data_IF_424729746435
#
_entry.id   IF_424729746435
#
_cell.length_a   1.000
_cell.length_b   1.000
_cell.length_c   1.000
_cell.angle_alpha   90.00
_cell.angle_beta   90.00
_cell.angle_gamma   90.00
#
_symmetry.space_group_name_H-M   'P 1'
#
loop_
_entity.id
_entity.type
_entity.pdbx_description
1 polymer ?
#
# COMPACT_ATOMS: atom_id res chain seq x y z
N UNK A 1 52.90 47.28 51.85
CA UNK A 1 52.88 45.45 51.87
C UNK A 1 51.57 45.47 51.50
N UNK A 2 51.16 45.08 50.60
CA UNK A 2 49.62 44.20 49.98
C UNK A 2 48.69 44.77 50.17
N UNK A 3 47.98 44.77 48.96
CA UNK A 3 46.16 45.01 48.48
C UNK A 3 45.66 43.83 48.68
N UNK A 4 44.81 43.15 48.70
CA UNK A 4 43.71 42.47 48.25
C UNK A 4 42.11 42.67 48.18
N UNK A 5 42.24 43.49 46.73
CA UNK A 5 40.78 43.29 46.04
C UNK A 5 40.09 42.17 46.32
N UNK A 6 39.06 41.75 47.17
CA UNK A 6 37.62 40.90 46.37
C UNK A 6 37.04 41.37 45.40
N UNK A 7 37.74 40.36 44.45
CA UNK A 7 36.54 40.43 42.89
C UNK A 7 35.54 39.48 43.33
N UNK A 8 34.51 40.36 42.77
CA UNK A 8 33.11 39.44 42.95
C UNK A 8 33.11 38.53 41.23
N UNK A 9 32.85 37.41 40.95
CA UNK A 9 32.80 36.80 40.00
C UNK A 9 31.29 36.62 40.12
N UNK A 10 30.49 37.74 38.89
CA UNK A 10 29.35 37.47 38.30
C UNK A 10 29.56 35.89 37.10
N UNK A 11 29.00 34.76 37.82
CA UNK A 11 28.44 34.13 36.40
C UNK A 11 27.50 34.06 36.08
N UNK A 12 27.22 34.52 35.08
CA UNK A 12 26.36 35.11 34.11
C UNK A 12 26.15 33.67 33.30
N UNK A 13 24.79 32.72 33.83
CA UNK A 13 24.25 31.44 33.29
C UNK A 13 23.27 31.79 32.36
N UNK A 14 23.99 31.90 30.65
CA UNK A 14 23.30 31.66 29.98
C UNK A 14 22.47 30.63 29.49
N UNK A 15 21.34 30.49 29.97
CA UNK A 15 19.88 29.54 29.35
C UNK A 15 19.95 29.69 28.06
N UNK A 16 20.66 29.20 27.25
CA UNK A 16 19.81 28.67 25.77
C UNK A 16 18.47 27.62 26.34
N UNK A 17 17.32 28.52 25.92
CA UNK A 17 15.77 28.00 25.81
C UNK A 17 15.89 26.87 24.56
N UNK A 18 16.61 26.31 24.49
CA UNK A 18 16.48 24.79 23.08
C UNK A 18 15.18 24.89 23.18
N UNK A 19 14.57 25.81 22.17
CA UNK A 19 12.75 25.64 21.71
C UNK A 19 13.07 24.52 21.08
N UNK A 20 13.07 23.34 21.67
CA UNK A 20 12.48 21.80 20.54
C UNK A 20 11.14 22.05 19.63
N UNK A 21 11.38 22.65 18.75
CA UNK A 21 10.14 22.43 18.04
C UNK A 21 9.56 21.26 18.01
N UNK A 22 9.04 20.93 19.41
CA UNK A 22 7.65 20.20 19.38
C UNK A 22 6.65 20.43 17.93
N UNK A 23 6.79 19.80 16.74
CA UNK A 23 5.70 19.78 15.94
C UNK A 23 4.34 19.56 16.29
N UNK A 24 3.20 20.36 16.83
CA UNK A 24 2.24 20.29 17.55
C UNK A 24 1.31 19.80 16.28
N UNK A 25 1.20 18.33 16.66
CA UNK A 25 0.38 17.29 15.55
C UNK A 25 -0.97 18.54 15.61
N UNK A 26 -1.76 18.74 14.47
CA UNK A 26 -2.79 19.62 13.96
C UNK A 26 -3.83 18.81 13.19
N UNK A 27 -4.25 18.45 13.88
CA UNK A 27 -5.81 17.31 13.59
C UNK A 27 -6.51 18.10 13.16
N UNK A 28 -6.85 17.81 12.04
CA UNK A 28 -8.44 18.04 11.39
C UNK A 28 -9.56 17.06 11.23
N UNK A 29 -10.69 17.71 11.79
CA UNK A 29 -11.72 16.85 11.67
C UNK A 29 -12.75 17.21 11.22
N UNK A 30 -13.39 17.21 10.25
CA UNK A 30 -14.41 17.06 9.44
C UNK A 30 -15.48 17.88 10.06
N UNK A 31 -16.42 19.04 9.27
CA UNK A 31 -17.41 19.15 9.81
C UNK A 31 -18.70 17.99 10.17
N UNK A 32 -19.29 18.33 11.53
CA UNK A 32 -20.37 17.10 11.76
C UNK A 32 -21.32 17.05 10.69
N UNK A 33 -21.38 17.92 9.90
CA UNK A 33 -22.60 17.68 8.46
C UNK A 33 -21.87 16.82 7.74
N UNK A 34 -20.59 16.84 7.53
CA UNK A 34 -20.02 15.98 6.30
C UNK A 34 -20.29 14.43 6.92
N UNK A 35 -20.52 14.07 7.89
CA UNK A 35 -20.42 12.58 8.01
C UNK A 35 -19.00 11.83 8.19
N UNK A 36 -18.03 12.72 8.73
CA UNK A 36 -17.03 12.00 8.68
C UNK A 36 -16.24 12.51 7.58
N UNK A 37 -16.10 13.24 6.65
CA UNK A 37 -15.91 13.30 5.11
C UNK A 37 -15.22 14.63 4.71
N UNK A 38 -13.88 14.47 4.17
CA UNK A 38 -13.55 15.68 3.75
C UNK A 38 -13.87 15.62 2.34
N UNK A 39 -14.32 16.49 1.62
CA UNK A 39 -14.58 16.26 0.26
C UNK A 39 -13.47 17.32 -0.79
N UNK A 40 -12.76 16.04 -1.39
CA UNK A 40 -12.02 17.66 -2.18
C UNK A 40 -11.97 17.15 -3.78
N UNK A 41 -12.29 18.49 -4.21
CA UNK A 41 -12.93 18.59 -5.95
C UNK A 41 -11.37 18.99 -6.79
N UNK A 42 -10.50 19.75 -5.79
CA UNK A 42 -9.17 20.03 -6.63
C UNK A 42 -8.06 19.72 -5.88
N UNK A 43 -6.74 19.94 -6.79
CA UNK A 43 -5.80 20.02 -5.55
C UNK A 43 -5.21 21.13 -4.58
N UNK A 44 -5.69 22.45 -4.87
CA UNK A 44 -6.52 23.61 -4.32
C UNK A 44 -7.12 23.71 -3.05
N UNK A 45 -8.18 22.22 -2.81
CA UNK A 45 -8.57 21.75 -1.91
C UNK A 45 -7.75 20.95 -1.11
N UNK A 46 -6.60 19.75 -1.99
CA UNK A 46 -5.88 19.03 -1.18
C UNK A 46 -5.01 20.35 0.08
N UNK A 47 -4.37 21.07 -1.05
CA UNK A 47 -3.16 22.08 -0.35
C UNK A 47 -3.91 22.74 0.84
N UNK A 48 -5.00 23.00 0.88
CA UNK A 48 -5.55 23.59 2.29
C UNK A 48 -5.48 22.72 3.71
N UNK A 49 -5.50 21.36 3.01
CA UNK A 49 -5.31 20.15 4.62
C UNK A 49 -3.78 20.64 4.70
N UNK A 50 -3.33 20.09 3.30
CA UNK A 50 -1.63 20.41 3.41
C UNK A 50 -0.95 21.23 4.46
N UNK A 51 -1.55 22.26 3.93
CA UNK A 51 -1.02 23.57 5.18
C UNK A 51 -1.51 23.42 6.25
N UNK A 52 -2.66 22.82 6.97
CA UNK A 52 -3.28 22.78 8.16
C UNK A 52 -3.28 21.43 9.02
N UNK A 53 -2.64 20.45 8.44
CA UNK A 53 -3.30 19.34 9.13
C UNK A 53 -1.98 18.31 9.09
N UNK A 54 -1.43 18.19 10.28
CA UNK A 54 -0.74 16.18 9.81
C UNK A 54 -1.34 15.42 10.25
N UNK A 55 -2.87 15.73 10.65
CA UNK A 55 -3.55 13.95 11.16
C UNK A 55 -5.25 14.70 10.47
N UNK A 56 -5.43 13.90 10.11
CA UNK A 56 -6.83 13.85 9.21
C UNK A 56 -7.34 12.86 10.30
N UNK A 57 -8.97 13.10 10.98
CA UNK A 57 -9.56 12.61 11.92
C UNK A 57 -10.36 12.23 11.08
N UNK A 58 -10.84 11.62 10.07
CA UNK A 58 -12.01 11.23 9.01
C UNK A 58 -11.42 10.48 7.73
N UNK A 59 -12.31 10.48 6.65
CA UNK A 59 -11.99 10.19 5.20
C UNK A 59 -11.71 11.67 4.42
N UNK A 60 -10.99 11.03 3.66
CA UNK A 60 -10.83 11.64 2.45
C UNK A 60 -11.87 11.27 1.15
N UNK A 61 -12.59 12.10 0.69
CA UNK A 61 -13.60 11.45 -0.43
C UNK A 61 -12.81 12.33 -1.58
N UNK A 62 -12.49 11.66 -2.38
CA UNK A 62 -12.41 12.41 -4.18
C UNK A 62 -13.73 12.72 -4.85
N UNK A 63 -13.60 14.10 -4.93
CA UNK A 63 -15.30 14.45 -5.44
C UNK A 63 -15.39 13.41 -7.01
N UNK A 64 -16.29 13.42 -7.82
CA UNK A 64 -16.53 13.03 -8.98
C UNK A 64 -15.66 14.06 -10.07
N UNK A 65 -15.35 15.44 -9.64
CA UNK A 65 -15.42 16.68 -10.95
C UNK A 65 -13.70 16.46 -10.10
N UNK A 66 -12.94 15.80 -9.64
CA UNK A 66 -11.23 15.73 -9.56
C UNK A 66 -10.86 15.29 -10.76
N UNK A 67 -9.92 16.16 -11.07
CA UNK A 67 -8.73 15.91 -12.23
C UNK A 67 -7.67 16.35 -12.09
N UNK A 68 -6.47 15.45 -12.97
CA UNK A 68 -5.09 15.51 -12.46
C UNK A 68 -4.66 14.88 -10.99
N UNK A 69 -3.64 15.39 -10.73
CA UNK A 69 -2.61 14.58 -9.95
C UNK A 69 -3.59 15.04 -8.35
N UNK A 70 -3.25 14.53 -7.23
CA UNK A 70 -3.54 14.16 -5.98
C UNK A 70 -2.26 13.94 -5.19
N UNK A 71 -1.59 15.11 -4.62
CA UNK A 71 -0.99 15.56 -3.53
C UNK A 71 -0.70 15.82 -2.56
N UNK A 72 -1.21 14.77 -1.73
CA UNK A 72 -1.25 15.23 0.14
C UNK A 72 0.34 14.97 0.55
N UNK A 73 1.00 16.33 0.41
CA UNK A 73 2.08 16.55 1.96
C UNK A 73 1.65 16.88 3.38
N UNK A 74 2.66 16.62 4.22
CA UNK A 74 2.97 16.80 5.61
C UNK A 74 1.75 15.79 6.28
N UNK A 75 0.78 15.64 5.93
CA UNK A 75 -0.31 14.43 6.42
C UNK A 75 0.31 12.89 6.77
N UNK A 76 0.30 12.63 7.90
CA UNK A 76 1.36 11.64 8.30
C UNK A 76 -0.15 10.26 8.94
N UNK A 77 -1.26 10.67 9.49
CA UNK A 77 -2.00 9.71 9.77
C UNK A 77 -3.34 10.54 9.46
N UNK A 78 -4.20 9.02 8.68
CA UNK A 78 -6.03 9.37 8.01
C UNK A 78 -6.39 8.25 9.15
N UNK A 79 -7.13 8.88 9.68
CA UNK A 79 -8.11 7.62 10.74
C UNK A 79 -9.00 6.81 9.86
N UNK A 80 -9.93 7.60 8.63
CA UNK A 80 -10.88 6.94 7.76
C UNK A 80 -10.13 6.41 6.44
N UNK A 81 -10.52 6.17 5.49
CA UNK A 81 -10.72 6.03 4.24
C UNK A 81 -9.77 6.85 3.47
N UNK A 82 -9.37 6.93 2.23
CA UNK A 82 -9.40 7.26 0.74
C UNK A 82 -10.00 6.75 -0.17
N UNK A 83 -11.20 7.20 0.11
CA UNK A 83 -11.83 6.55 -1.49
C UNK A 83 -12.66 7.89 -2.81
N UNK A 84 -13.60 6.96 -3.09
CA UNK A 84 -14.20 7.83 -4.02
C UNK A 84 -15.84 7.19 -3.98
N UNK A 85 -16.77 7.84 -4.46
CA UNK A 85 -18.13 7.28 -4.59
C UNK A 85 -18.43 5.71 -5.28
N UNK A 86 -19.31 5.43 -5.21
CA UNK A 86 -19.37 4.02 -5.49
C UNK A 86 -19.71 3.88 -6.91
N UNK A 87 -18.73 2.51 -7.02
CA UNK A 87 -18.00 1.84 -8.50
C UNK A 87 -19.01 2.31 -9.81
N UNK A 88 -20.36 2.04 -9.39
CA UNK A 88 -21.66 2.02 -10.34
C UNK A 88 -21.57 3.33 -10.34
N UNK A 89 -21.50 4.20 -10.05
CA UNK A 89 -21.67 5.55 -10.52
C UNK A 89 -21.13 6.09 -12.13
N UNK A 90 -21.86 6.78 -12.70
CA UNK A 90 -21.74 6.94 -13.97
C UNK A 90 -20.41 7.82 -14.49
N UNK A 91 -20.02 9.07 -13.34
CA UNK A 91 -19.50 10.47 -13.69
C UNK A 91 -18.68 9.99 -12.60
N UNK A 92 -17.54 9.22 -12.61
CA UNK A 92 -16.09 8.86 -11.68
C UNK A 92 -15.09 10.05 -12.22
N UNK A 93 -13.92 10.51 -10.81
CA UNK A 93 -13.11 11.49 -10.92
C UNK A 93 -12.45 10.70 -12.16
N UNK A 94 -11.42 11.85 -12.20
CA UNK A 94 -10.08 11.39 -13.15
C UNK A 94 -8.83 11.74 -12.66
N UNK A 95 -8.49 11.04 -11.53
CA UNK A 95 -7.28 11.69 -10.74
C UNK A 95 -6.38 10.73 -11.62
N UNK A 96 -5.14 11.31 -12.56
CA UNK A 96 -3.89 10.47 -12.79
C UNK A 96 -2.72 10.19 -11.92
N UNK A 97 -2.63 10.52 -10.66
CA UNK A 97 -1.78 9.94 -9.08
C UNK A 97 -2.54 10.23 -8.24
N UNK A 98 -2.00 9.30 -7.28
CA UNK A 98 -2.61 9.69 -5.77
C UNK A 98 -0.90 9.33 -5.37
N UNK A 99 -0.44 10.70 -4.11
CA UNK A 99 0.45 10.94 -3.57
C UNK A 99 0.41 11.64 -2.42
N UNK A 100 0.72 10.59 -1.28
CA UNK A 100 1.01 11.00 -0.01
C UNK A 100 2.36 10.53 0.87
N UNK A 101 3.21 11.22 0.29
CA UNK A 101 4.71 11.16 0.45
C UNK A 101 4.66 11.27 2.08
N UNK A 102 4.31 11.43 2.85
CA UNK A 102 4.35 11.78 4.42
C UNK A 102 3.48 10.63 5.11
N UNK A 103 2.51 10.60 4.41
CA UNK A 103 1.73 9.42 5.49
C UNK A 103 1.97 8.15 5.62
N UNK A 104 2.19 7.95 7.28
CA UNK A 104 2.64 6.73 7.91
C UNK A 104 1.51 5.79 8.58
N UNK A 105 0.25 6.30 8.17
CA UNK A 105 -0.92 5.53 9.20
C UNK A 105 -1.97 5.34 8.37
N UNK A 106 -2.82 4.77 7.93
CA UNK A 106 -4.25 5.30 7.85
C UNK A 106 -5.03 3.87 8.47
N UNK A 107 -5.88 4.38 8.80
CA UNK A 107 -6.66 3.22 9.70
C UNK A 107 -7.78 2.64 9.25
N UNK A 108 -8.03 2.64 8.15
CA UNK A 108 -8.89 2.07 7.37
C UNK A 108 -9.06 1.60 5.51
N UNK A 109 -9.60 1.94 4.42
CA UNK A 109 -8.98 1.60 3.13
C UNK A 109 -9.03 2.31 1.73
N UNK A 110 -8.42 2.16 1.44
CA UNK A 110 -8.45 2.84 -0.20
C UNK A 110 -8.75 1.95 -1.58
N UNK A 111 -10.58 1.94 -0.97
CA UNK A 111 -10.94 1.67 -2.50
C UNK A 111 -11.21 2.19 -3.54
N UNK A 112 -10.35 2.49 -4.62
CA UNK A 112 -10.28 3.25 -5.56
C UNK A 112 -10.20 2.57 -7.05
N UNK A 113 -11.26 1.20 -6.67
CA UNK A 113 -11.38 0.53 -8.10
C UNK A 113 -12.15 1.23 -8.73
N UNK A 114 -12.07 1.13 -10.24
CA UNK A 114 -12.91 1.38 -11.17
C UNK A 114 -12.51 2.92 -11.39
N UNK A 115 -11.17 3.37 -11.66
CA UNK A 115 -11.05 4.83 -11.96
C UNK A 115 -9.77 4.14 -12.91
N UNK A 116 -9.83 4.58 -14.34
CA UNK A 116 -8.70 4.18 -15.46
C UNK A 116 -7.65 4.90 -15.48
N UNK A 117 -7.57 6.37 -15.21
CA UNK A 117 -6.73 7.34 -14.81
C UNK A 117 -5.62 7.63 -14.01
N UNK A 118 -5.96 6.72 -12.95
CA UNK A 118 -5.45 6.48 -11.61
C UNK A 118 -4.36 4.98 -11.89
N UNK A 119 -2.89 6.08 -12.50
CA UNK A 119 -2.30 5.09 -12.84
C UNK A 119 -1.03 5.03 -12.03
N UNK A 120 -0.54 5.73 -10.95
CA UNK A 120 0.81 6.15 -10.14
C UNK A 120 0.03 6.51 -8.72
N UNK A 121 0.42 5.52 -7.99
CA UNK A 121 0.21 5.35 -6.23
C UNK A 121 1.04 5.41 -5.04
N UNK A 122 1.66 6.81 -4.66
CA UNK A 122 2.83 6.59 -4.22
C UNK A 122 2.43 7.24 -3.02
N UNK A 123 2.52 6.18 -1.29
CA UNK A 123 2.37 6.27 0.08
C UNK A 123 4.03 5.71 0.63
N UNK A 124 4.98 6.44 0.15
CA UNK A 124 6.13 5.53 0.45
C UNK A 124 6.34 5.30 2.00
N UNK A 125 5.93 6.25 3.03
CA UNK A 125 6.17 5.75 4.24
C UNK A 125 5.03 5.27 5.09
N UNK A 126 4.17 5.06 4.63
CA UNK A 126 2.72 4.48 4.82
C UNK A 126 3.35 2.99 5.94
N UNK A 127 3.40 2.78 7.23
CA UNK A 127 3.11 1.19 7.67
C UNK A 127 2.24 0.70 8.00
N UNK A 128 1.34 0.88 8.26
CA UNK A 128 0.42 0.24 8.36
C UNK A 128 -0.82 1.70 8.14
N UNK A 129 -1.71 -0.10 7.26
CA UNK A 129 -2.90 -0.44 6.66
C UNK A 129 -4.36 -1.00 7.24
N UNK A 130 -5.06 -0.19 7.91
CA UNK A 130 -6.09 -0.60 8.89
C UNK A 130 -7.09 -1.65 8.40
N UNK A 131 -7.01 -1.65 6.82
CA UNK A 131 -8.09 -2.09 5.71
C UNK A 131 -7.39 -2.68 4.22
N UNK A 132 -8.52 -2.60 3.58
CA UNK A 132 -7.87 -2.94 2.07
C UNK A 132 -7.50 -1.67 1.14
N UNK A 133 -6.34 -2.87 -0.15
CA UNK A 133 -6.26 -1.60 -1.25
C UNK A 133 -6.69 -2.48 -2.33
N UNK A 134 -7.81 -1.24 -3.05
CA UNK A 134 -8.05 -2.11 -4.14
C UNK A 134 -8.18 -1.04 -5.27
N UNK A 135 -7.14 -1.09 -6.42
CA UNK A 135 -6.76 -0.55 -7.55
C UNK A 135 -7.10 -1.57 -8.90
N UNK A 136 -7.56 -0.76 -9.80
CA UNK A 136 -7.68 -1.83 -11.31
C UNK A 136 -6.85 -1.04 -12.12
N UNK A 137 -6.35 -0.20 -12.42
CA UNK A 137 -5.32 0.51 -13.53
C UNK A 137 -3.97 0.85 -12.92
N UNK A 138 -3.19 0.47 -11.94
CA UNK A 138 -2.32 0.37 -11.81
C UNK A 138 -0.45 0.47 -12.59
N UNK A 139 0.08 1.48 -12.73
CA UNK A 139 1.23 1.18 -13.52
C UNK A 139 2.84 1.44 -12.39
N UNK A 140 2.61 2.44 -11.81
CA UNK A 140 3.40 2.32 -10.56
C UNK A 140 3.11 2.87 -9.13
N UNK A 141 3.15 1.81 -8.31
CA UNK A 141 2.80 1.29 -6.81
C UNK A 141 4.28 1.62 -6.16
N UNK A 142 3.75 2.53 -5.22
CA UNK A 142 4.89 2.55 -4.23
C UNK A 142 4.37 2.53 -2.64
N UNK A 143 4.67 1.58 -2.17
CA UNK A 143 4.19 1.14 -0.65
C UNK A 143 5.05 0.69 -0.16
N UNK A 144 6.69 1.08 -0.18
CA UNK A 144 8.17 0.60 0.40
C UNK A 144 8.11 0.13 1.62
N UNK A 145 7.63 1.27 2.56
CA UNK A 145 7.60 1.02 3.77
C UNK A 145 6.03 0.36 4.70
N UNK A 146 5.07 -0.29 3.53
CA UNK A 146 4.22 -0.69 4.32
C UNK A 146 4.44 -2.53 4.90
N UNK A 147 4.27 -2.82 6.12
CA UNK A 147 4.53 -3.82 6.66
C UNK A 147 3.26 -4.87 6.99
N UNK A 148 1.76 -3.78 7.42
CA UNK A 148 0.55 -4.52 7.18
C UNK A 148 -0.31 -3.89 6.84
N UNK A 149 -1.32 -4.73 6.42
CA UNK A 149 -2.60 -4.81 5.32
C UNK A 149 -3.72 -5.69 5.51
N UNK A 150 -4.72 -5.50 5.63
CA UNK A 150 -5.90 -6.47 5.78
C UNK A 150 -5.36 -7.34 4.42
N UNK A 151 -6.46 -6.59 3.19
CA UNK A 151 -5.98 -7.05 1.74
C UNK A 151 -5.10 -6.06 1.03
N UNK A 152 -4.48 -6.46 0.14
CA UNK A 152 -3.96 -5.58 -1.20
C UNK A 152 -4.43 -6.15 -2.38
N UNK A 153 -5.17 -5.40 -3.54
CA UNK A 153 -5.62 -5.47 -4.52
C UNK A 153 -5.06 -4.94 -5.68
N UNK A 154 -4.20 -4.61 -6.46
CA UNK A 154 -3.47 -4.37 -7.19
C UNK A 154 -3.72 -4.90 -8.57
N UNK A 155 -4.35 -4.53 -9.53
CA UNK A 155 -4.52 -4.40 -11.10
C UNK A 155 -3.78 -3.45 -11.88
N UNK A 156 -3.37 -3.85 -13.00
CA UNK A 156 -3.26 -2.71 -14.17
C UNK A 156 -1.78 -3.40 -15.25
N UNK A 157 -1.54 -2.65 -16.01
CA UNK A 157 -0.42 -2.90 -16.44
C UNK A 157 0.54 -2.36 -15.84
N UNK A 158 1.44 -3.13 -14.54
CA UNK A 158 1.95 -2.74 -13.81
C UNK A 158 3.48 -2.83 -14.02
N UNK A 159 4.07 -1.48 -13.97
CA UNK A 159 5.72 -1.75 -14.61
C UNK A 159 6.06 -1.73 -13.04
N UNK A 160 6.28 -0.70 -12.39
CA UNK A 160 6.79 -1.16 -11.10
C UNK A 160 6.36 -1.03 -9.94
N UNK A 161 6.60 -2.02 -8.90
CA UNK A 161 5.63 -2.41 -7.75
C UNK A 161 7.00 -2.13 -6.38
N UNK A 162 6.71 -1.66 -5.35
CA UNK A 162 7.44 -1.12 -4.12
C UNK A 162 6.79 -1.90 -3.20
N UNK A 163 6.84 -3.11 -2.36
CA UNK A 163 6.60 -3.83 -1.14
C UNK A 163 7.62 -4.32 -0.39
N UNK A 164 8.95 -3.73 -0.70
CA UNK A 164 9.36 -3.98 0.30
C UNK A 164 9.59 -4.54 1.67
N UNK A 165 8.74 -4.12 2.67
CA UNK A 165 8.66 -4.01 3.96
C UNK A 165 6.97 -5.17 4.25
N UNK A 166 6.65 -5.44 3.29
CA UNK A 166 5.25 -5.95 3.43
C UNK A 166 5.82 -7.25 3.97
N UNK A 167 5.19 -7.48 5.45
CA UNK A 167 5.02 -8.22 6.68
C UNK A 167 4.16 -9.18 6.82
N UNK A 168 2.93 -8.86 6.57
CA UNK A 168 1.86 -9.47 6.69
C UNK A 168 0.50 -9.10 6.16
N UNK A 169 -0.07 -9.59 5.31
CA UNK A 169 -1.08 -9.55 4.72
C UNK A 169 -2.65 -10.58 5.51
N UNK A 170 -3.56 -9.97 6.00
CA UNK A 170 -4.59 -11.08 6.82
C UNK A 170 -5.21 -11.47 6.16
N UNK A 171 -5.79 -11.11 5.07
CA UNK A 171 -6.35 -11.70 4.00
C UNK A 171 -5.99 -11.84 2.59
N UNK A 172 -5.42 -11.47 1.96
CA UNK A 172 -5.61 -11.79 0.33
C UNK A 172 -4.55 -10.52 -0.11
N UNK A 173 -3.69 -11.19 -0.73
CA UNK A 173 -2.98 -10.41 -1.63
C UNK A 173 -2.89 -10.86 -3.15
N UNK A 174 -3.94 -9.77 -3.88
CA UNK A 174 -4.04 -9.96 -5.44
C UNK A 174 -3.06 -8.96 -6.20
N UNK A 175 -2.49 -9.43 -6.68
CA UNK A 175 -1.54 -8.91 -8.41
C UNK A 175 -1.54 -9.68 -9.79
N UNK A 176 -2.40 -8.51 -10.43
CA UNK A 176 -2.80 -8.77 -11.45
C UNK A 176 -1.93 -7.53 -12.70
N UNK A 177 -0.88 -8.69 -13.23
CA UNK A 177 -0.17 -7.54 -14.27
C UNK A 177 -0.95 -8.14 -15.64
N UNK A 178 -2.54 -6.89 -15.54
CA UNK A 178 -3.16 -6.61 -16.45
C UNK A 178 -4.43 -6.01 -15.77
N UNK A 179 -5.28 -4.90 -16.78
CA UNK A 179 -6.14 -4.06 -16.40
C UNK A 179 -7.36 -4.78 -15.94
N UNK A 180 -7.96 -4.29 -14.53
CA UNK A 180 -9.27 -5.06 -13.91
C UNK A 180 -8.81 -6.91 -13.92
N UNK A 181 -7.46 -6.83 -14.10
CA UNK A 181 -7.20 -8.51 -13.82
C UNK A 181 -8.02 -9.49 -15.50
N UNK A 182 -8.59 -8.91 -15.98
CA UNK A 182 -8.96 -9.35 -17.29
C UNK A 182 -7.90 -10.19 -18.11
N UNK A 183 -8.07 -11.53 -18.46
CA UNK A 183 -7.04 -12.30 -19.02
C UNK A 183 -7.61 -12.06 -20.90
N UNK A 184 -7.98 -10.92 -21.51
CA UNK A 184 -8.72 -10.34 -22.42
C UNK A 184 -7.75 -9.43 -23.14
N UNK A 185 -7.25 -8.71 -21.64
CA UNK A 185 -6.71 -7.43 -21.99
C UNK A 185 -4.68 -7.86 -21.65
N UNK A 186 -4.08 -8.49 -22.56
CA UNK A 186 -2.80 -8.52 -21.88
C UNK A 186 -2.04 -7.55 -21.49
N UNK A 187 -0.87 -8.10 -20.63
CA UNK A 187 -0.01 -6.69 -20.06
C UNK A 187 0.84 -6.21 -21.31
N UNK A 188 1.44 -4.96 -21.47
CA UNK A 188 2.29 -3.98 -22.37
C UNK A 188 4.00 -5.19 -21.92
N UNK A 189 4.33 -5.44 -20.65
CA UNK A 189 5.77 -5.53 -20.28
C UNK A 189 5.40 -6.79 -18.85
N UNK A 190 6.82 -7.25 -19.13
CA UNK A 190 6.47 -8.64 -17.73
C UNK A 190 6.75 -7.77 -16.74
N UNK A 191 5.97 -8.52 -15.07
CA UNK A 191 6.35 -7.98 -13.90
C UNK A 191 7.45 -8.14 -13.38
N UNK A 192 8.46 -8.21 -12.66
CA UNK A 192 9.24 -8.37 -11.17
C UNK A 192 8.32 -8.71 -10.11
N UNK A 193 8.46 -8.97 -9.36
CA UNK A 193 7.01 -9.11 -7.88
C UNK A 193 8.61 -9.57 -6.92
N UNK A 194 8.60 -8.87 -6.12
CA UNK A 194 9.65 -9.15 -4.94
C UNK A 194 9.12 -8.96 -3.38
N UNK A 195 8.59 -9.36 -3.23
CA UNK A 195 7.84 -9.28 -1.81
C UNK A 195 9.14 -9.87 -0.29
N UNK A 196 10.24 -9.92 -0.19
CA UNK A 196 11.39 -10.34 0.56
C UNK A 196 11.46 -10.44 1.84
N UNK A 197 9.95 -9.08 2.56
CA UNK A 197 10.00 -9.44 3.78
C UNK A 197 8.47 -10.05 4.20
N UNK A 198 7.65 -10.54 3.30
CA UNK A 198 6.44 -10.90 3.53
C UNK A 198 6.73 -12.54 4.47
N UNK A 199 6.14 -12.89 5.24
CA UNK A 199 6.50 -13.63 6.40
C UNK A 199 4.39 -14.72 6.41
N UNK A 200 3.56 -14.25 6.26
CA UNK A 200 2.38 -14.37 6.62
C UNK A 200 1.18 -13.60 5.91
N UNK A 201 0.63 -14.48 5.02
CA UNK A 201 -0.76 -14.08 4.03
C UNK A 201 -1.50 -15.05 4.31
N UNK A 202 -2.76 -13.94 4.28
CA UNK A 202 -4.29 -15.07 4.19
C UNK A 202 -4.37 -16.03 2.68
N UNK A 203 -4.73 -15.32 1.96
CA UNK A 203 -4.58 -15.78 0.50
C UNK A 203 -3.81 -15.05 -0.80
N UNK A 204 -3.15 -15.84 -1.45
CA UNK A 204 -1.96 -15.08 -2.33
C UNK A 204 -2.81 -15.13 -4.06
N UNK A 205 -2.92 -14.63 -4.75
CA UNK A 205 -3.14 -14.76 -6.18
C UNK A 205 -2.29 -13.56 -7.51
N UNK A 206 -1.73 -14.17 -7.68
CA UNK A 206 -0.91 -13.62 -9.01
C UNK A 206 -0.97 -13.92 -10.00
N UNK A 207 -1.17 -13.04 -11.00
CA UNK A 207 -2.02 -13.26 -12.06
C UNK A 207 -1.06 -12.45 -13.30
N UNK A 208 -1.13 -12.84 -14.87
CA UNK A 208 -0.49 -11.79 -15.89
C UNK A 208 0.86 -12.27 -16.30
N UNK A 209 1.62 -11.49 -16.65
CA UNK A 209 2.99 -11.85 -17.66
C UNK A 209 3.99 -11.06 -16.41
N UNK A 210 4.66 -12.23 -15.27
CA UNK A 210 5.30 -12.26 -14.37
C UNK A 210 6.54 -12.80 -15.13
N UNK A 211 7.66 -11.98 -15.18
CA UNK A 211 8.98 -12.71 -15.27
C UNK A 211 9.92 -13.01 -14.03
N UNK A 212 9.49 -12.82 -12.74
CA UNK A 212 10.18 -13.38 -11.81
C UNK A 212 9.05 -12.97 -9.81
N UNK A 213 9.53 -14.09 -9.26
CA UNK A 213 8.79 -13.44 -7.95
C UNK A 213 9.84 -14.47 -6.79
N UNK A 214 9.88 -13.46 -6.32
CA UNK A 214 10.71 -13.70 -5.16
C UNK A 214 9.82 -13.16 -3.29
N UNK A 215 9.99 -14.59 -3.19
CA UNK A 215 9.12 -14.40 -1.58
C UNK A 215 9.84 -15.45 -0.84
N UNK A 216 11.46 -14.59 0.08
CA UNK A 216 12.12 -15.85 0.70
C UNK A 216 11.50 -15.81 1.67
N UNK A 217 11.17 -15.21 2.48
CA UNK A 217 10.26 -14.87 4.03
C UNK A 217 9.22 -15.75 4.29
N UNK A 218 8.28 -16.41 3.22
CA UNK A 218 7.19 -16.41 3.25
C UNK A 218 7.18 -17.68 3.88
N UNK A 219 5.95 -17.93 5.26
CA UNK A 219 6.22 -19.12 6.82
C UNK A 219 5.08 -19.76 6.48
N UNK A 220 4.03 -19.02 6.38
CA UNK A 220 2.57 -19.35 6.44
C UNK A 220 1.77 -18.69 5.44
N UNK A 221 0.58 -19.25 4.60
CA UNK A 221 -0.51 -19.35 4.31
C UNK A 221 -1.58 -19.58 5.10
N UNK A 222 -2.12 -18.88 4.99
CA UNK A 222 -3.23 -19.11 6.93
C UNK A 222 -4.70 -18.89 6.21
N UNK A 223 -4.93 -19.14 5.15
CA UNK A 223 -6.09 -18.97 4.48
C UNK A 223 -7.15 -18.02 4.67
N UNK A 224 -8.48 -17.59 3.81
CA UNK A 224 -9.02 -16.41 4.14
C UNK A 224 -10.36 -16.77 4.87
N UNK A 225 -10.94 -16.23 6.13
CA UNK A 225 -12.69 -16.75 6.69
C UNK A 225 -13.46 -16.46 5.57
N UNK A 226 -13.50 -15.63 4.32
CA UNK A 226 -14.49 -15.26 3.41
C UNK A 226 -14.08 -15.94 2.61
N UNK A 227 -13.04 -16.34 1.64
CA UNK A 227 -13.20 -16.66 0.76
C UNK A 227 -11.78 -17.87 0.69
N UNK A 228 -12.77 -19.42 0.01
CA UNK A 228 -12.10 -20.28 0.42
C UNK A 228 -11.25 -20.84 -0.84
N UNK A 229 -11.27 -20.13 -2.04
CA UNK A 229 -10.97 -20.62 -3.33
C UNK A 229 -9.98 -21.22 -3.62
N UNK A 230 -8.89 -20.66 -3.21
CA UNK A 230 -7.24 -20.83 -2.95
C UNK A 230 -6.25 -20.75 -1.73
N UNK A 231 -5.30 -21.16 -1.61
CA UNK A 231 -4.39 -20.46 -0.74
C UNK A 231 -3.66 -19.60 -1.27
N UNK A 232 -3.12 -20.10 -2.82
CA UNK A 232 -1.91 -19.96 -3.55
C UNK A 232 -2.10 -20.21 -4.92
N UNK A 233 -2.62 -19.00 -5.53
CA UNK A 233 -2.70 -18.84 -7.16
C UNK A 233 -1.47 -18.19 -7.60
N UNK A 234 -0.88 -19.13 -8.79
CA UNK A 234 0.14 -18.40 -9.70
C UNK A 234 -0.02 -18.66 -11.00
N UNK A 235 -0.70 -17.79 -11.82
CA UNK A 235 -0.75 -17.65 -12.78
C UNK A 235 -0.05 -16.82 -14.19
N UNK A 236 0.95 -17.45 -15.07
CA UNK A 236 1.58 -16.45 -15.74
C UNK A 236 1.50 -17.13 -17.23
N UNK A 237 1.77 -16.23 -18.56
CA UNK A 237 1.69 -16.22 -19.63
C UNK A 237 2.68 -14.83 -20.23
N UNK A 238 3.64 -15.42 -21.51
CA UNK A 238 4.01 -14.48 -22.23
C UNK A 238 5.15 -13.95 -21.70
N UNK A 239 5.56 -14.25 -20.39
CA UNK A 239 6.92 -13.92 -19.96
C UNK A 239 8.14 -15.22 -19.91
N UNK A 240 9.49 -14.92 -19.35
CA UNK A 240 10.26 -15.50 -19.34
C UNK A 240 9.63 -16.53 -18.53
N UNK A 241 10.20 -17.94 -18.06
CA UNK A 241 9.92 -19.00 -17.23
C UNK A 241 10.39 -18.31 -15.63
N UNK A 242 9.33 -18.57 -14.81
CA UNK A 242 9.20 -18.18 -13.64
C UNK A 242 9.81 -18.71 -12.71
N UNK A 243 10.94 -19.13 -11.21
CA UNK A 243 11.03 -20.19 -11.09
C UNK A 243 10.48 -19.73 -9.54
N UNK A 244 9.76 -20.57 -9.41
CA UNK A 244 9.01 -20.33 -7.94
C UNK A 244 9.60 -21.39 -6.94
N UNK A 245 10.33 -20.54 -5.38
CA UNK A 245 10.75 -21.21 -4.56
C UNK A 245 10.25 -20.30 -3.02
N UNK A 246 9.86 -21.48 -2.60
CA UNK A 246 9.39 -21.09 -1.29
C UNK A 246 10.16 -21.44 0.14
N UNK A 247 11.47 -21.26 0.21
CA UNK A 247 12.66 -21.97 0.98
C UNK A 247 11.74 -21.96 2.58
N UNK A 248 11.31 -21.28 3.40
CA UNK A 248 10.86 -21.06 4.07
C UNK A 248 9.31 -21.56 5.17
N UNK A 249 9.08 -21.56 3.39
CA UNK A 249 7.08 -21.91 3.69
C UNK A 249 6.94 -23.04 4.66
N UNK A 250 6.48 -23.51 5.69
CA UNK A 250 6.17 -24.83 6.28
C UNK A 250 4.66 -24.62 6.79
N UNK A 251 3.83 -24.10 6.44
CA UNK A 251 2.22 -24.20 6.40
C UNK A 251 1.56 -23.55 4.97
N UNK A 252 0.69 -24.33 4.41
CA UNK A 252 -0.16 -23.71 3.15
C UNK A 252 -1.78 -24.20 3.60
N UNK A 253 -2.80 -23.32 3.88
CA UNK A 253 -3.80 -23.64 3.92
C UNK A 253 -4.63 -23.52 2.69
N UNK A 254 -5.42 -24.54 1.90
CA UNK A 254 -6.06 -24.62 1.06
C UNK A 254 -4.75 -24.92 -0.41
N UNK A 255 -5.93 -25.12 -1.61
CA UNK A 255 -4.97 -25.59 -2.53
C UNK A 255 -3.79 -24.21 -3.33
N UNK A 256 -2.66 -25.05 -3.79
CA UNK A 256 -1.66 -24.56 -4.40
C UNK A 256 -1.90 -24.48 -6.06
N UNK A 257 -2.54 -23.77 -6.45
CA UNK A 257 -2.63 -23.46 -8.34
C UNK A 257 -1.42 -22.99 -9.07
N UNK A 258 -0.87 -23.57 -9.62
CA UNK A 258 0.98 -23.08 -10.86
C UNK A 258 0.15 -23.41 -12.11
N UNK A 259 0.34 -22.44 -12.74
CA UNK A 259 -0.16 -22.42 -14.21
C UNK A 259 0.59 -21.52 -14.90
N UNK A 260 1.05 -21.63 -16.58
CA UNK A 260 1.62 -20.74 -17.31
C UNK A 260 3.35 -21.30 -17.28
N UNK A 261 3.90 -20.43 -18.05
CA UNK A 261 4.99 -20.96 -18.95
C UNK A 261 6.37 -20.92 -17.65
N UNK A 262 6.27 -22.54 -16.66
CA UNK A 262 7.06 -22.93 -16.07
C UNK A 262 7.80 -24.18 -16.02
N UNK A 263 9.03 -24.20 -15.39
CA UNK A 263 9.88 -24.76 -15.50
C UNK A 263 9.44 -26.34 -15.44
N UNK A 264 9.95 -27.39 -16.32
CA UNK A 264 8.80 -28.72 -15.82
C UNK A 264 9.01 -29.45 -14.61
N UNK A 265 10.12 -29.37 -14.39
CA UNK A 265 10.28 -29.62 -12.59
C UNK A 265 9.45 -29.18 -11.60
N UNK A 266 8.90 -27.85 -11.60
CA UNK A 266 7.90 -27.46 -10.88
C UNK A 266 6.29 -27.88 -11.03
N UNK A 267 6.21 -28.57 -12.16
CA UNK A 267 5.11 -29.08 -12.91
C UNK A 267 5.12 -30.91 -12.69
N UNK A 268 6.50 -31.45 -12.41
CA UNK A 268 6.23 -32.96 -12.46
C UNK A 268 5.90 -33.19 -10.47
N UNK A 269 5.70 -32.15 -9.58
CA UNK A 269 4.84 -32.39 -8.22
C UNK A 269 3.46 -32.32 -8.85
N UNK A 270 3.02 -32.97 -9.79
CA UNK A 270 1.12 -33.13 -10.23
C UNK A 270 0.67 -33.75 -8.96
N UNK A 271 0.10 -32.66 -8.07
CA UNK A 271 -0.61 -33.50 -6.82
C UNK A 271 0.76 -33.41 -5.64
N UNK A 272 0.84 -32.39 -5.32
CA UNK A 272 1.76 -31.95 -3.95
C UNK A 272 0.09 -31.42 -3.36
N UNK A 273 -0.68 -32.31 -3.15
CA UNK A 273 -1.56 -31.90 -2.26
C UNK A 273 -1.11 -31.87 -0.98
N UNK A 274 0.11 -30.81 -0.52
CA UNK A 274 0.75 -30.52 0.81
C UNK A 274 -0.33 -30.06 2.10
N UNK A 275 -1.24 -31.57 2.60
CA UNK A 275 -2.33 -31.11 3.75
C UNK A 275 -0.68 -31.35 5.24
N UNK A 276 -0.91 -29.73 5.07
CA UNK A 276 -0.34 -29.48 6.43
C UNK A 276 -1.64 -29.43 7.41
N UNK A 277 -1.61 -30.35 7.96
CA UNK A 277 -3.27 -30.97 8.81
C UNK A 277 -4.82 -30.87 8.57
#
# INVERSE_FOLDING_TARGET
MHSFRKGRLILLILLTAATSLTATAKICTPPPERNGLFHVDSQSAVDKLAKRCTTINGSLHIARNYTGSFYLPHVRNISGNIEWGHYLDSEKPKPSSLNLPDLEYLGSSIPLNGLPTLTILSMPKLKTLGGDINIDYAHEVDFRSLETADSVDFKGNISELRLDSLREVNEKLQICNSDVCDPAIPPVGPLDISLPSLQSVGSVKLKGRISSLEVPSLTSVTGNKEDYYYGFEFSTSGGPTANLTFPRLSSLFGPLYLSGDMPEHLLTNKTTVVKFT
#
